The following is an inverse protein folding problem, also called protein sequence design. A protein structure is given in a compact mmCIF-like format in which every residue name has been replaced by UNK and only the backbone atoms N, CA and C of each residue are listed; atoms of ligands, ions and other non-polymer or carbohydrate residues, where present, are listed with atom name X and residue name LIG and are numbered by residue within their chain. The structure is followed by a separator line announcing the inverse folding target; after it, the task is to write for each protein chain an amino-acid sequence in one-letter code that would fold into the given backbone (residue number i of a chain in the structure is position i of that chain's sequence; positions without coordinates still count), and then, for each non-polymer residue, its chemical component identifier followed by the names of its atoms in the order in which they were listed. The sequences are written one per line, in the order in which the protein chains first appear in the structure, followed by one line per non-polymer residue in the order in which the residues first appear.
data_IF_997580064001
#
_entry.id   IF_997580064001
#
_cell.length_a   1.000
_cell.length_b   1.000
_cell.length_c   1.000
_cell.angle_alpha   90.00
_cell.angle_beta   90.00
_cell.angle_gamma   90.00
#
_symmetry.space_group_name_H-M   'P 1'
#
loop_
_entity.id
_entity.type
_entity.pdbx_description
1 polymer ?
#
# COMPACT_ATOMS: atom_id res chain seq x y z
N UNK A 1 -71.24 85.26 35.57
CA UNK A 1 -70.52 84.85 34.40
C UNK A 1 -70.30 84.19 33.68
N UNK A 2 -70.33 84.43 32.65
CA UNK A 2 -71.15 83.34 31.30
C UNK A 2 -70.09 82.50 31.14
N UNK A 3 -70.90 80.86 31.11
CA UNK A 3 -70.01 79.41 30.57
C UNK A 3 -69.55 80.18 29.41
N UNK A 4 -69.93 80.69 28.56
CA UNK A 4 -69.37 80.71 27.23
C UNK A 4 -68.05 80.96 26.94
N UNK A 5 -67.27 81.95 27.90
CA UNK A 5 -65.84 82.03 27.99
C UNK A 5 -65.23 81.00 27.92
N UNK A 6 -65.03 80.03 29.06
CA UNK A 6 -64.32 79.15 29.15
C UNK A 6 -64.41 77.77 27.93
N UNK A 7 -65.53 77.89 27.20
CA UNK A 7 -66.25 76.90 26.25
C UNK A 7 -65.69 77.18 25.11
N UNK A 8 -65.44 78.40 25.04
CA UNK A 8 -64.38 79.20 23.53
C UNK A 8 -62.91 78.92 23.81
N UNK A 9 -62.64 79.28 25.17
CA UNK A 9 -61.39 78.66 25.10
C UNK A 9 -60.63 76.76 24.59
N UNK A 10 -61.62 76.17 25.43
CA UNK A 10 -61.21 74.80 24.69
C UNK A 10 -61.70 74.76 23.81
N UNK A 11 -62.77 75.54 23.03
CA UNK A 11 -63.23 75.22 21.44
C UNK A 11 -61.95 75.73 20.28
N UNK A 12 -61.32 76.55 20.80
CA UNK A 12 -59.97 76.93 19.95
C UNK A 12 -59.08 76.36 20.13
N UNK A 13 -58.68 76.12 21.64
CA UNK A 13 -57.59 75.00 21.41
C UNK A 13 -57.81 73.28 20.92
N UNK A 14 -59.05 73.21 20.72
CA UNK A 14 -59.29 71.90 19.74
C UNK A 14 -59.05 72.32 18.40
N UNK A 15 -58.85 73.55 17.73
CA UNK A 15 -59.48 73.52 16.54
C UNK A 15 -58.00 73.92 16.58
N UNK A 16 -57.01 74.38 17.05
CA UNK A 16 -55.58 74.68 16.69
C UNK A 16 -54.82 73.19 16.21
N UNK A 17 -55.19 72.54 17.64
CA UNK A 17 -55.07 70.94 17.03
C UNK A 17 -54.97 70.35 16.26
N UNK A 18 -56.99 70.70 15.26
CA UNK A 18 -57.34 70.16 14.27
C UNK A 18 -56.40 70.61 13.03
N UNK A 19 -56.27 71.56 13.23
CA UNK A 19 -55.44 72.52 11.96
C UNK A 19 -53.85 71.77 11.65
N UNK A 20 -53.76 71.16 11.89
CA UNK A 20 -52.45 70.24 11.23
C UNK A 20 -50.66 70.74 12.12
N UNK A 21 -50.99 71.70 13.24
CA UNK A 21 -49.80 71.70 13.82
C UNK A 21 -50.07 71.38 15.32
N UNK A 22 -50.26 70.10 15.41
CA UNK A 22 -50.75 69.75 16.48
C UNK A 22 -49.73 69.57 17.79
N UNK A 23 -49.70 71.21 18.32
CA UNK A 23 -48.86 71.31 19.55
C UNK A 23 -49.52 70.54 20.54
N UNK A 24 -48.94 69.18 20.86
CA UNK A 24 -49.15 68.10 22.07
C UNK A 24 -48.54 68.58 23.05
N UNK A 25 -47.87 69.75 23.01
CA UNK A 25 -46.95 70.37 24.47
C UNK A 25 -48.30 71.32 25.54
N UNK A 26 -49.32 71.92 24.54
CA UNK A 26 -50.08 73.05 25.04
C UNK A 26 -50.98 71.80 25.91
N UNK A 27 -51.67 73.16 27.57
CA UNK A 27 -52.04 72.60 28.00
C UNK A 27 -53.47 73.73 28.19
N UNK A 28 -54.51 73.49 28.36
CA UNK A 28 -55.98 73.66 28.31
C UNK A 28 -56.35 74.62 29.68
N UNK A 29 -55.98 75.85 29.99
CA UNK A 29 -55.75 76.38 31.58
C UNK A 29 -57.32 75.78 32.44
N UNK A 30 -57.07 75.22 33.25
CA UNK A 30 -57.85 74.65 34.60
C UNK A 30 -59.01 75.86 35.13
N UNK A 31 -59.74 76.70 34.89
CA UNK A 31 -59.96 77.82 35.46
C UNK A 31 -60.69 78.41 36.36
N UNK A 32 -62.30 76.46 36.60
CA UNK A 32 -62.74 76.73 37.39
C UNK A 32 -63.11 75.24 37.74
N UNK A 33 -63.61 74.73 39.22
CA UNK A 33 -64.59 73.39 39.64
C UNK A 33 -65.36 73.02 38.94
N UNK A 34 -66.18 73.54 38.03
CA UNK A 34 -67.47 73.04 37.39
C UNK A 34 -66.82 72.11 36.16
N UNK A 35 -68.07 71.73 35.48
CA UNK A 35 -68.17 71.03 34.23
C UNK A 35 -67.09 71.80 33.10
N UNK A 36 -66.86 72.99 33.20
CA UNK A 36 -66.09 73.16 32.11
C UNK A 36 -64.27 73.34 32.69
N UNK A 37 -64.16 73.33 34.22
CA UNK A 37 -62.83 72.62 34.51
C UNK A 37 -62.31 71.07 34.20
N UNK A 38 -63.84 70.64 34.85
CA UNK A 38 -63.74 69.00 34.33
C UNK A 38 -63.06 68.36 33.24
N UNK A 39 -64.26 69.35 31.98
CA UNK A 39 -64.14 69.26 30.72
C UNK A 39 -62.57 69.59 30.29
N UNK A 40 -61.61 70.24 30.93
CA UNK A 40 -60.30 71.23 30.40
C UNK A 40 -59.35 70.12 31.10
N UNK A 41 -59.75 69.04 32.41
CA UNK A 41 -59.02 68.05 33.14
C UNK A 41 -58.41 67.23 31.84
N UNK A 42 -59.92 66.52 31.92
CA UNK A 42 -60.09 65.29 30.71
C UNK A 42 -59.23 65.65 29.40
N UNK A 43 -59.89 67.01 28.78
CA UNK A 43 -58.80 67.34 27.40
C UNK A 43 -57.60 67.34 28.10
N UNK A 44 -57.20 67.59 28.89
CA UNK A 44 -55.59 67.55 29.03
C UNK A 44 -54.85 65.76 29.31
N UNK A 45 -55.66 65.40 30.17
CA UNK A 45 -55.04 63.80 30.33
C UNK A 45 -55.12 63.18 29.23
N UNK A 46 -56.03 63.56 27.91
CA UNK A 46 -56.37 62.83 26.56
C UNK A 46 -55.33 63.34 25.92
N UNK A 47 -54.63 64.86 25.91
CA UNK A 47 -53.37 65.49 25.30
C UNK A 47 -51.71 64.61 25.86
N UNK A 48 -51.92 64.05 27.06
CA UNK A 48 -50.82 63.74 27.97
C UNK A 48 -50.39 62.47 27.35
N UNK A 49 -51.38 61.92 27.02
CA UNK A 49 -51.45 60.37 27.04
C UNK A 49 -51.83 59.98 25.06
N UNK A 50 -51.78 61.13 23.93
CA UNK A 50 -51.63 61.13 23.15
C UNK A 50 -50.52 61.69 22.70
N UNK A 51 -49.88 62.40 23.43
CA UNK A 51 -48.21 63.04 23.52
C UNK A 51 -47.27 61.75 23.77
N UNK A 52 -47.92 60.68 24.86
CA UNK A 52 -46.98 59.86 24.77
C UNK A 52 -46.83 58.61 24.03
N UNK A 53 -48.00 58.50 23.50
CA UNK A 53 -48.35 57.61 22.23
C UNK A 53 -47.61 57.93 21.37
N UNK A 54 -47.96 58.99 20.98
CA UNK A 54 -47.26 59.69 19.64
C UNK A 54 -45.47 59.61 19.81
N UNK A 55 -44.84 60.05 20.99
CA UNK A 55 -43.11 59.63 21.74
C UNK A 55 -42.71 58.22 21.09
N UNK A 56 -44.07 57.42 21.85
CA UNK A 56 -44.05 55.98 21.66
C UNK A 56 -43.37 55.38 19.53
N UNK A 57 -44.37 56.02 19.43
CA UNK A 57 -44.59 55.88 17.76
C UNK A 57 -43.43 55.78 17.04
N UNK A 58 -42.65 57.63 17.83
CA UNK A 58 -41.70 57.75 17.04
C UNK A 58 -40.44 56.53 17.12
N UNK A 59 -40.56 56.48 18.55
CA UNK A 59 -39.42 55.45 19.19
C UNK A 59 -38.96 54.12 18.84
N UNK A 60 -40.42 53.77 18.35
CA UNK A 60 -40.51 52.26 17.15
C UNK A 60 -39.89 52.48 15.85
N UNK A 61 -40.31 53.74 15.27
CA UNK A 61 -40.40 54.03 14.04
C UNK A 61 -38.57 54.22 13.69
N UNK A 62 -37.98 54.83 14.85
CA UNK A 62 -36.62 54.88 14.74
C UNK A 62 -35.82 53.24 14.76
N UNK A 63 -36.55 53.15 15.76
CA UNK A 63 -36.05 51.48 15.93
C UNK A 63 -36.07 50.33 14.23
N UNK A 64 -37.07 50.65 14.10
CA UNK A 64 -37.44 49.97 12.78
C UNK A 64 -36.19 50.72 11.82
N UNK A 65 -36.16 51.39 11.69
CA UNK A 65 -35.02 52.06 10.70
C UNK A 65 -33.77 51.67 11.52
N UNK A 66 -33.10 51.53 12.32
CA UNK A 66 -31.89 50.87 13.05
C UNK A 66 -31.62 49.54 12.16
N UNK A 67 -33.29 48.85 12.90
CA UNK A 67 -32.87 47.29 12.79
C UNK A 67 -32.92 46.85 11.40
N UNK A 68 -33.58 47.86 10.40
CA UNK A 68 -33.38 47.51 8.95
C UNK A 68 -32.10 47.66 8.40
N UNK A 69 -31.61 48.48 8.56
CA UNK A 69 -30.14 48.67 8.68
C UNK A 69 -29.22 47.38 8.84
N UNK A 70 -29.31 46.82 10.07
CA UNK A 70 -28.77 45.74 10.33
C UNK A 70 -28.88 44.66 9.19
N UNK A 71 -30.31 44.42 9.34
CA UNK A 71 -30.82 43.36 8.68
C UNK A 71 -30.34 43.30 6.61
N UNK A 72 -30.38 44.44 6.20
CA UNK A 72 -29.25 44.64 4.45
C UNK A 72 -27.92 44.27 5.12
N UNK A 73 -27.15 44.63 6.31
CA UNK A 73 -25.80 45.03 6.65
C UNK A 73 -25.73 42.94 6.68
N UNK A 74 -26.78 42.49 7.16
CA UNK A 74 -27.36 40.43 7.32
C UNK A 74 -26.73 39.98 5.95
N UNK A 75 -27.93 40.69 5.35
CA UNK A 75 -28.40 40.10 3.74
C UNK A 75 -27.24 39.78 3.10
N UNK A 76 -26.15 40.88 3.11
CA UNK A 76 -25.30 41.32 1.91
C UNK A 76 -23.83 40.26 2.69
N UNK A 77 -23.85 39.88 4.12
CA UNK A 77 -23.14 39.03 4.52
C UNK A 77 -23.28 37.46 4.02
N UNK A 78 -24.50 37.65 3.72
CA UNK A 78 -25.00 36.09 3.56
C UNK A 78 -24.74 35.94 2.20
N UNK A 79 -24.45 36.94 1.03
CA UNK A 79 -24.35 36.85 -0.12
C UNK A 79 -23.01 36.13 -0.72
N UNK A 80 -22.08 37.44 0.64
CA UNK A 80 -20.38 36.45 0.35
C UNK A 80 -20.31 35.85 0.59
N UNK A 81 -20.84 34.81 1.53
CA UNK A 81 -20.37 34.12 2.02
C UNK A 81 -20.78 32.61 0.93
N UNK A 82 -22.08 32.76 0.71
CA UNK A 82 -22.98 32.27 -0.23
C UNK A 82 -22.22 31.70 -1.59
N UNK A 83 -21.18 33.39 -1.68
CA UNK A 83 -19.92 33.06 -3.15
C UNK A 83 -18.88 32.42 -2.78
N UNK A 84 -18.43 32.46 -1.78
CA UNK A 84 -17.43 31.59 -1.36
C UNK A 84 -17.22 30.40 -0.83
N UNK A 85 -18.69 29.87 -0.36
CA UNK A 85 -19.21 28.70 -0.41
C UNK A 85 -19.58 27.66 -1.98
N UNK A 86 -19.91 28.65 -3.02
CA UNK A 86 -20.17 28.04 -4.35
C UNK A 86 -18.76 28.06 -4.92
N UNK A 87 -17.37 28.71 -4.36
CA UNK A 87 -16.40 28.30 -5.06
C UNK A 87 -15.96 26.85 -4.14
N UNK A 88 -16.13 26.83 -3.10
CA UNK A 88 -15.53 25.65 -2.44
C UNK A 88 -15.87 24.17 -2.84
N UNK A 89 -17.58 24.59 -2.99
CA UNK A 89 -18.52 23.30 -3.47
C UNK A 89 -17.82 23.06 -4.85
N UNK A 90 -17.65 24.05 -5.94
CA UNK A 90 -16.74 23.89 -6.80
C UNK A 90 -15.19 22.94 -6.83
N UNK A 91 -14.45 23.66 -5.67
CA UNK A 91 -13.26 22.64 -5.51
C UNK A 91 -13.53 20.85 -4.93
N UNK A 92 -14.88 20.92 -3.82
CA UNK A 92 -14.84 19.62 -3.14
C UNK A 92 -15.79 18.63 -5.00
N UNK A 93 -16.11 19.04 -6.08
CA UNK A 93 -17.11 18.33 -6.83
C UNK A 93 -15.35 18.07 -8.12
N UNK A 94 -14.43 19.01 -7.98
CA UNK A 94 -13.34 18.59 -8.70
C UNK A 94 -12.62 17.11 -8.28
N UNK A 95 -12.34 17.22 -6.83
CA UNK A 95 -11.69 16.43 -5.97
C UNK A 95 -12.74 15.06 -5.91
N UNK A 96 -13.73 14.90 -5.94
CA UNK A 96 -14.20 13.58 -5.77
C UNK A 96 -14.16 13.00 -7.37
N UNK A 97 -14.27 14.02 -8.49
CA UNK A 97 -14.28 13.24 -9.95
C UNK A 97 -12.77 12.69 -9.55
N UNK A 98 -11.12 13.82 -9.47
CA UNK A 98 -10.30 12.93 -9.22
C UNK A 98 -9.98 11.73 -8.79
N UNK A 99 -10.93 11.34 -7.08
CA UNK A 99 -11.32 10.44 -6.45
C UNK A 99 -11.30 9.06 -6.80
N UNK A 100 -13.04 9.88 -7.62
CA UNK A 100 -13.19 8.54 -9.07
C UNK A 100 -12.30 7.84 -10.16
N UNK A 101 -11.64 8.69 -10.11
CA UNK A 101 -10.72 8.66 -11.22
C UNK A 101 -9.35 7.66 -10.80
N UNK A 102 -8.91 8.21 -9.49
CA UNK A 102 -7.86 7.24 -9.20
C UNK A 102 -8.62 6.04 -8.45
N UNK A 103 -9.94 5.90 -8.48
CA UNK A 103 -10.03 4.64 -7.35
C UNK A 103 -9.52 3.84 -8.91
N UNK A 104 -10.50 4.26 -9.91
CA UNK A 104 -10.23 3.33 -11.10
C UNK A 104 -8.96 2.88 -11.92
N UNK A 105 -7.45 4.05 -12.03
CA UNK A 105 -6.30 3.27 -11.95
C UNK A 105 -5.94 2.54 -10.54
N UNK A 106 -6.48 2.76 -9.61
CA UNK A 106 -5.97 2.00 -8.67
C UNK A 106 -6.55 0.38 -8.93
N UNK A 107 -7.28 0.50 -9.12
CA UNK A 107 -8.13 -0.96 -9.65
C UNK A 107 -7.72 -1.76 -11.36
N UNK A 108 -6.81 -1.30 -11.88
CA UNK A 108 -6.03 -0.96 -13.38
C UNK A 108 -5.23 -1.95 -12.53
N UNK A 109 -4.36 -1.28 -11.97
CA UNK A 109 -2.75 -1.60 -11.29
C UNK A 109 -3.15 -2.77 -10.25
N UNK A 110 -3.91 -3.24 -9.17
CA UNK A 110 -4.14 -4.30 -8.75
C UNK A 110 -4.83 -5.33 -10.03
N UNK A 111 -5.29 -5.30 -10.43
CA UNK A 111 -6.01 -6.26 -11.79
C UNK A 111 -4.31 -6.89 -12.46
N UNK A 112 -3.46 -5.67 -12.79
CA UNK A 112 -2.16 -5.79 -13.30
C UNK A 112 -1.33 -6.74 -12.45
N UNK A 113 -0.84 -6.24 -11.41
CA UNK A 113 -0.32 -7.31 -9.99
C UNK A 113 -0.69 -8.81 -9.27
N UNK A 114 -2.33 -8.64 -9.90
CA UNK A 114 -2.89 -10.06 -9.61
C UNK A 114 -2.27 -10.78 -11.20
N UNK A 115 -2.46 -10.04 -12.27
CA UNK A 115 -1.63 -11.05 -13.25
C UNK A 115 0.02 -11.80 -13.32
N UNK A 116 0.50 -10.54 -12.47
CA UNK A 116 1.92 -10.46 -12.46
C UNK A 116 2.24 -11.76 -11.34
N UNK A 117 1.72 -11.75 -9.79
CA UNK A 117 1.83 -12.46 -9.19
C UNK A 117 0.71 -14.06 -9.72
N UNK A 118 0.23 -14.58 -10.60
CA UNK A 118 -0.53 -15.41 -11.14
C UNK A 118 0.51 -16.20 -12.13
N UNK A 119 1.89 -15.43 -12.75
CA UNK A 119 2.40 -15.74 -13.78
C UNK A 119 3.69 -16.18 -12.74
N UNK A 120 3.93 -15.19 -11.55
CA UNK A 120 5.19 -15.73 -10.68
C UNK A 120 4.71 -16.97 -9.93
N UNK A 121 3.98 -17.37 -9.60
CA UNK A 121 3.15 -18.42 -9.12
C UNK A 121 3.32 -19.52 -9.98
N UNK A 122 2.72 -19.93 -11.16
CA UNK A 122 3.06 -20.73 -12.27
C UNK A 122 4.86 -21.19 -12.27
N UNK A 123 5.45 -19.56 -12.64
CA UNK A 123 6.69 -19.81 -12.78
C UNK A 123 7.47 -20.79 -11.81
N UNK A 124 6.93 -20.60 -10.60
CA UNK A 124 7.52 -21.38 -9.36
C UNK A 124 7.36 -22.38 -9.21
N UNK A 125 6.02 -23.12 -9.51
CA UNK A 125 5.32 -23.97 -9.37
C UNK A 125 6.32 -24.68 -10.50
N UNK A 126 6.77 -24.55 -11.68
CA UNK A 126 7.90 -25.13 -12.86
C UNK A 126 9.00 -25.32 -12.33
N UNK A 127 9.31 -24.35 -11.66
CA UNK A 127 11.01 -24.29 -11.31
C UNK A 127 10.81 -25.06 -10.27
N UNK A 128 10.24 -25.10 -9.07
CA UNK A 128 9.85 -26.74 -7.92
C UNK A 128 10.17 -27.63 -8.70
N UNK A 129 9.57 -28.36 -9.57
CA UNK A 129 9.45 -29.52 -10.38
C UNK A 129 10.65 -29.95 -10.78
N UNK A 130 11.29 -28.85 -11.49
CA UNK A 130 12.96 -28.91 -12.00
C UNK A 130 13.46 -29.12 -11.31
N UNK A 131 13.43 -28.25 -9.59
CA UNK A 131 14.53 -28.21 -8.25
C UNK A 131 14.17 -30.08 -8.12
N UNK A 132 12.72 -30.65 -8.01
CA UNK A 132 12.61 -32.01 -7.50
C UNK A 132 13.55 -32.84 -9.01
N UNK A 133 12.98 -32.90 -9.75
CA UNK A 133 14.17 -33.39 -10.61
C UNK A 133 15.47 -33.58 -10.59
N UNK A 134 16.05 -31.79 -10.43
CA UNK A 134 17.63 -32.35 -10.30
C UNK A 134 17.86 -32.92 -9.01
N UNK A 135 17.46 -32.79 -7.85
CA UNK A 135 17.65 -33.58 -6.65
C UNK A 135 17.36 -35.32 -6.69
N UNK A 136 16.35 -35.41 -7.86
CA UNK A 136 16.41 -37.23 -7.71
C UNK A 136 17.67 -37.61 -8.61
N UNK A 137 18.10 -36.53 -9.98
CA UNK A 137 19.38 -36.84 -10.61
C UNK A 137 20.25 -36.75 -9.93
N UNK A 138 20.65 -36.18 -9.41
CA UNK A 138 21.90 -35.86 -7.86
C UNK A 138 21.82 -37.07 -6.83
N UNK A 139 20.77 -38.08 -6.40
CA UNK A 139 20.62 -39.11 -5.96
C UNK A 139 21.19 -39.89 -6.65
N UNK A 140 20.52 -40.20 -8.04
CA UNK A 140 20.70 -41.65 -8.75
C UNK A 140 22.16 -41.07 -9.19
N UNK A 141 22.89 -40.12 -9.62
CA UNK A 141 24.60 -39.78 -9.48
C UNK A 141 25.04 -40.48 -8.28
N UNK A 142 25.06 -40.31 -7.52
CA UNK A 142 25.65 -40.40 -5.91
C UNK A 142 25.43 -42.23 -5.77
N UNK A 143 24.03 -42.80 -6.01
CA UNK A 143 24.31 -44.26 -6.12
C UNK A 143 25.30 -44.57 -7.68
N UNK A 144 25.62 -44.15 -8.33
CA UNK A 144 26.42 -44.55 -10.10
C UNK A 144 28.13 -44.75 -9.42
N UNK A 145 28.28 -43.46 -8.67
CA UNK A 145 29.32 -43.09 -8.66
C UNK A 145 29.96 -44.13 -7.48
N UNK A 146 29.18 -44.56 -5.85
CA UNK A 146 29.64 -45.44 -5.10
C UNK A 146 29.41 -46.95 -5.62
N UNK A 147 29.09 -47.49 -6.80
CA UNK A 147 28.93 -48.21 -7.18
C UNK A 147 29.82 -48.60 -8.23
N UNK A 148 30.82 -47.42 -9.04
CA UNK A 148 31.42 -47.29 -9.47
C UNK A 148 32.77 -47.60 -8.82
N UNK A 149 32.72 -46.58 -7.45
CA UNK A 149 33.93 -46.64 -6.52
C UNK A 149 34.18 -48.17 -6.33
N UNK A 150 33.37 -49.03 -5.77
CA UNK A 150 33.20 -49.98 -5.35
C UNK A 150 34.14 -51.25 -6.29
N UNK A 151 33.69 -51.04 -7.43
CA UNK A 151 34.06 -52.03 -8.85
C UNK A 151 35.41 -51.68 -9.05
N UNK A 152 36.03 -50.38 -8.56
CA UNK A 152 37.36 -49.90 -9.04
C UNK A 152 38.05 -50.59 -8.08
N UNK A 153 37.85 -50.15 -6.81
CA UNK A 153 38.15 -51.00 -5.04
C UNK A 153 38.55 -52.50 -5.50
N UNK A 154 37.39 -53.06 -6.16
CA UNK A 154 37.42 -54.62 -6.67
C UNK A 154 38.89 -54.70 -7.49
N UNK A 155 38.77 -54.09 -8.66
CA UNK A 155 39.89 -54.27 -9.63
C UNK A 155 41.16 -54.09 -8.85
N UNK A 156 41.12 -52.46 -7.73
CA UNK A 156 42.61 -52.48 -6.95
C UNK A 156 43.27 -53.83 -6.26
N UNK A 157 42.05 -54.48 -5.29
CA UNK A 157 42.42 -55.87 -5.11
C UNK A 157 43.06 -57.11 -5.85
N UNK A 158 42.15 -57.03 -7.32
CA UNK A 158 42.63 -58.12 -8.18
C UNK A 158 44.00 -57.87 -8.16
N UNK A 159 44.24 -56.62 -8.62
CA UNK A 159 45.53 -56.15 -9.18
C UNK A 159 46.76 -56.38 -7.70
N UNK A 160 46.41 -56.15 -6.99
CA UNK A 160 47.45 -56.35 -4.96
C UNK A 160 47.62 -57.71 -5.42
N UNK A 161 46.83 -59.28 -5.67
CA UNK A 161 46.80 -60.39 -5.58
C UNK A 161 47.55 -61.34 -6.44
N UNK A 162 47.60 -59.91 -8.38
CA UNK A 162 48.21 -60.42 -9.28
C UNK A 162 49.75 -60.00 -9.27
N UNK A 163 50.02 -59.05 -8.60
CA UNK A 163 51.17 -58.52 -7.63
C UNK A 163 52.02 -59.69 -7.18
N UNK A 164 51.28 -60.16 -6.00
CA UNK A 164 51.83 -61.09 -5.06
C UNK A 164 51.82 -62.57 -5.76
N UNK A 165 51.21 -62.44 -6.91
CA UNK A 165 51.77 -64.21 -7.46
C UNK A 165 52.97 -63.66 -8.46
N UNK A 166 52.54 -62.24 -9.30
CA UNK A 166 54.14 -62.51 -9.75
C UNK A 166 55.31 -62.33 -8.97
N UNK A 167 55.19 -61.85 -8.08
CA UNK A 167 56.62 -62.29 -6.91
C UNK A 167 56.79 -63.39 -6.40
N UNK A 168 56.03 -64.52 -6.60
CA UNK A 168 56.59 -66.20 -6.42
C UNK A 168 56.98 -66.12 -7.79
N UNK A 169 56.48 -65.70 -9.06
CA UNK A 169 57.06 -66.45 -10.24
C UNK A 169 58.36 -65.60 -9.99
N UNK A 170 58.67 -64.27 -10.24
CA UNK A 170 59.56 -64.06 -9.75
C UNK A 170 60.94 -64.36 -9.26
N UNK A 171 60.20 -64.96 -7.81
CA UNK A 171 61.30 -65.91 -7.03
C UNK A 171 61.80 -67.17 -7.77
N UNK A 172 61.00 -67.71 -8.20
CA UNK A 172 60.97 -69.39 -9.05
C UNK A 172 61.68 -69.00 -10.66
N UNK A 173 61.57 -68.11 -10.82
CA UNK A 173 62.47 -68.12 -12.19
C UNK A 173 64.10 -67.71 -11.22
N UNK A 174 64.14 -66.75 -10.42
CA UNK A 174 65.50 -66.79 -9.69
C UNK A 174 66.55 -68.09 -9.15
N UNK A 175 65.09 -68.72 -8.49
CA UNK A 175 65.60 -70.10 -8.14
C UNK A 175 66.02 -70.83 -9.14
N UNK A 176 65.24 -70.58 -10.72
CA UNK A 176 65.57 -71.70 -11.59
C UNK A 176 67.12 -71.83 -12.34
N UNK A 177 67.05 -70.10 -12.33
CA UNK A 177 68.27 -69.49 -12.57
C UNK A 177 69.46 -70.35 -12.25
N UNK A 178 69.19 -69.57 -10.76
CA UNK A 178 70.30 -70.28 -10.02
C UNK A 178 70.65 -72.12 -10.00
N UNK A 179 69.63 -72.77 -10.25
CA UNK A 179 69.46 -74.09 -10.53
C UNK A 179 70.62 -74.97 -11.89
N UNK A 180 69.95 -73.89 -12.74
CA UNK A 180 71.14 -74.26 -14.13
C UNK A 180 71.84 -73.50 -13.78
N UNK A 181 72.40 -72.79 -13.31
CA UNK A 181 73.65 -72.26 -13.37
C UNK A 181 74.85 -73.53 -12.29
N UNK A 182 74.37 -73.77 -11.50
CA UNK A 182 74.86 -74.82 -10.72
C UNK A 182 74.83 -76.19 -11.63
N UNK A 183 73.69 -76.97 -12.43
CA UNK A 183 74.12 -77.78 -13.11
C UNK A 183 75.04 -77.59 -14.83
N UNK A 184 74.99 -76.58 -15.05
CA UNK A 184 76.31 -75.88 -15.77
C UNK A 184 77.06 -76.12 -15.38
N UNK A 185 77.48 -75.46 -13.99
CA UNK A 185 79.23 -76.14 -13.38
C UNK A 185 79.30 -77.50 -13.59
N UNK A 186 78.37 -77.98 -12.68
CA UNK A 186 78.73 -79.65 -12.71
C UNK A 186 78.61 -80.41 -14.19
N UNK A 187 77.96 -80.17 -15.14
CA UNK A 187 78.10 -80.45 -16.39
C UNK A 187 79.46 -80.32 -17.40
N UNK A 188 80.00 -78.78 -17.22
CA UNK A 188 81.85 -78.62 -16.89
C UNK A 188 82.59 -79.23 -16.68
N UNK A 189 82.31 -80.11 -15.12
CA UNK A 189 83.34 -80.58 -14.39
C UNK A 189 83.04 -82.09 -14.95
N UNK A 190 82.07 -82.40 -15.49
CA UNK A 190 82.17 -83.76 -15.73
C UNK A 190 82.80 -84.05 -17.67
N UNK A 191 83.14 -82.98 -17.88
CA UNK A 191 83.76 -83.02 -18.95
C UNK A 191 83.17 -83.42 -20.35
N UNK A 192 83.52 -83.60 -21.60
CA UNK A 192 83.29 -84.49 -22.76
C UNK A 192 81.73 -85.05 -22.74
N UNK A 193 81.68 -86.27 -21.61
CA UNK A 193 80.62 -86.68 -20.81
C UNK A 193 79.41 -85.83 -20.62
N UNK A 194 79.90 -84.36 -20.39
CA UNK A 194 78.83 -83.80 -19.58
C UNK A 194 78.46 -82.34 -21.17
N UNK A 195 78.75 -82.92 -22.37
CA UNK A 195 78.79 -81.18 -23.24
C UNK A 195 76.94 -81.45 -23.51
N UNK A 196 76.39 -82.40 -23.57
CA UNK A 196 74.95 -82.11 -23.67
C UNK A 196 73.95 -81.75 -22.52
N UNK A 197 73.96 -82.38 -20.86
CA UNK A 197 73.56 -81.34 -20.46
C UNK A 197 74.14 -80.17 -19.99
N UNK A 198 75.16 -79.52 -20.28
CA UNK A 198 75.37 -78.16 -20.38
C UNK A 198 74.67 -77.32 -21.63
N UNK A 199 74.67 -77.58 -22.51
CA UNK A 199 73.40 -77.07 -23.42
C UNK A 199 72.26 -76.91 -22.89
N UNK A 200 71.57 -78.43 -21.99
CA UNK A 200 69.89 -78.00 -21.29
C UNK A 200 70.08 -76.99 -20.16
N UNK A 201 71.39 -77.14 -19.79
CA UNK A 201 71.23 -75.99 -18.70
C UNK A 201 71.74 -74.51 -18.94
N UNK A 202 72.12 -74.15 -19.94
CA UNK A 202 72.40 -72.68 -20.75
C UNK A 202 70.69 -72.30 -21.43
N UNK A 203 70.42 -73.42 -21.68
CA UNK A 203 68.69 -73.13 -22.08
C UNK A 203 67.98 -72.95 -21.16
N UNK A 204 67.62 -73.74 -20.06
CA UNK A 204 67.29 -73.13 -19.14
C UNK A 204 67.48 -72.52 -18.32
N UNK A 205 68.53 -71.71 -18.19
CA UNK A 205 69.31 -70.31 -17.61
C UNK A 205 68.42 -69.44 -18.65
N UNK A 206 68.70 -69.36 -20.01
CA UNK A 206 68.07 -68.53 -21.04
C UNK A 206 66.89 -67.91 -20.73
N UNK A 207 65.41 -69.24 -20.39
CA UNK A 207 64.64 -69.01 -20.47
C UNK A 207 63.94 -68.69 -18.94
N UNK A 208 64.83 -68.92 -17.90
CA UNK A 208 64.58 -68.07 -16.50
C UNK A 208 64.95 -67.35 -16.52
N UNK A 209 66.09 -66.79 -16.97
CA UNK A 209 66.28 -65.00 -17.32
C UNK A 209 64.98 -64.37 -18.42
N UNK A 210 65.07 -64.79 -19.66
CA UNK A 210 63.65 -64.66 -20.18
C UNK A 210 62.16 -64.16 -18.88
N UNK A 211 62.46 -65.39 -18.48
CA UNK A 211 60.99 -65.02 -17.58
C UNK A 211 61.17 -63.59 -16.62
N UNK A 212 62.47 -63.71 -16.09
CA UNK A 212 62.60 -62.75 -14.94
C UNK A 212 62.20 -61.20 -15.71
N UNK A 213 62.69 -61.27 -17.09
CA UNK A 213 62.63 -60.05 -17.37
C UNK A 213 60.69 -59.58 -17.95
N UNK A 214 60.69 -60.61 -18.25
CA UNK A 214 58.55 -60.68 -18.77
C UNK A 214 58.42 -60.29 -17.31
N UNK A 215 58.25 -60.99 -16.37
CA UNK A 215 57.82 -60.90 -14.69
C UNK A 215 58.18 -59.09 -14.47
N UNK A 216 59.29 -59.05 -14.56
CA UNK A 216 59.83 -57.26 -14.42
C UNK A 216 58.71 -56.48 -15.13
N UNK A 217 58.50 -56.57 -16.47
CA UNK A 217 58.19 -55.22 -17.33
C UNK A 217 56.15 -55.51 -17.01
N UNK A 218 56.03 -57.30 -16.56
CA UNK A 218 54.21 -57.31 -15.63
C UNK A 218 54.00 -56.17 -14.92
N UNK A 219 55.19 -56.93 -13.72
CA UNK A 219 55.27 -55.83 -12.80
C UNK A 219 55.20 -54.46 -12.66
N UNK A 220 55.83 -53.70 -13.78
CA UNK A 220 55.54 -52.09 -14.21
C UNK A 220 54.17 -51.90 -14.73
N UNK A 221 53.72 -52.93 -15.36
CA UNK A 221 52.23 -52.58 -15.98
C UNK A 221 51.11 -52.93 -14.61
N UNK A 222 51.39 -53.72 -13.81
CA UNK A 222 50.58 -53.89 -12.12
C UNK A 222 50.72 -52.51 -11.42
N UNK A 223 51.80 -52.03 -11.03
CA UNK A 223 52.33 -51.13 -10.45
C UNK A 223 51.40 -49.66 -11.32
N UNK A 224 51.38 -49.12 -12.56
CA UNK A 224 51.00 -48.72 -13.23
C UNK A 224 49.03 -48.18 -12.70
N UNK A 225 49.05 -49.83 -13.23
CA UNK A 225 47.55 -50.19 -12.77
C UNK A 225 46.80 -49.74 -11.24
N UNK A 226 47.41 -50.10 -10.50
CA UNK A 226 46.87 -49.59 -9.06
C UNK A 226 47.14 -48.44 -8.74
N UNK A 227 47.85 -47.05 -9.10
CA UNK A 227 48.06 -46.17 -8.96
C UNK A 227 46.99 -45.51 -9.97
N UNK A 228 46.34 -46.24 -11.03
CA UNK A 228 45.35 -45.30 -11.76
C UNK A 228 44.07 -46.16 -10.90
N UNK A 229 44.07 -46.84 -10.33
CA UNK A 229 42.92 -47.47 -9.68
C UNK A 229 42.82 -46.64 -8.57
N UNK A 230 43.52 -46.12 -7.39
CA UNK A 230 43.83 -45.28 -6.93
C UNK A 230 43.33 -44.07 -6.97
N UNK A 231 43.84 -43.85 -7.93
CA UNK A 231 43.28 -42.05 -8.99
C UNK A 231 41.94 -41.90 -9.30
N UNK A 232 41.34 -42.93 -9.70
CA UNK A 232 40.09 -43.10 -10.39
C UNK A 232 39.08 -42.84 -8.52
N UNK A 233 39.70 -44.18 -7.66
CA UNK A 233 38.68 -43.82 -6.32
C UNK A 233 38.57 -42.46 -5.93
N UNK A 234 40.27 -41.88 -5.63
CA UNK A 234 39.84 -40.40 -5.37
C UNK A 234 38.96 -40.04 -6.38
N UNK A 235 39.24 -39.68 -7.56
CA UNK A 235 38.56 -38.91 -8.33
C UNK A 235 36.90 -38.79 -8.00
N UNK A 236 36.27 -40.20 -7.92
CA UNK A 236 35.17 -40.34 -7.24
C UNK A 236 34.59 -39.71 -6.29
N UNK A 237 35.73 -40.18 -4.96
CA UNK A 237 35.43 -39.53 -3.91
C UNK A 237 35.17 -38.33 -4.00
N UNK A 238 36.23 -36.78 -4.61
CA UNK A 238 35.50 -35.84 -5.00
C UNK A 238 34.66 -35.70 -5.85
N UNK A 239 34.12 -36.28 -6.34
CA UNK A 239 32.60 -36.03 -7.55
C UNK A 239 31.63 -36.28 -6.58
N UNK A 240 31.26 -37.21 -5.76
CA UNK A 240 30.42 -37.54 -4.47
C UNK A 240 30.57 -36.20 -3.89
N UNK A 241 31.69 -35.84 -3.25
CA UNK A 241 31.20 -34.65 -2.06
C UNK A 241 30.88 -33.38 -2.94
N UNK A 242 31.48 -33.32 -3.88
CA UNK A 242 30.73 -32.05 -5.11
C UNK A 242 29.19 -32.13 -5.42
N UNK A 243 28.88 -33.63 -5.74
CA UNK A 243 27.55 -34.00 -5.90
C UNK A 243 26.74 -33.60 -4.19
N UNK A 244 26.99 -33.97 -3.17
CA UNK A 244 26.16 -33.26 -2.25
C UNK A 244 26.16 -32.02 -2.09
N UNK A 245 27.30 -31.16 -2.22
CA UNK A 245 27.38 -30.20 -2.23
C UNK A 245 26.27 -29.28 -2.99
N UNK A 246 25.73 -29.91 -4.34
CA UNK A 246 25.03 -29.16 -4.96
C UNK A 246 23.56 -29.83 -4.94
N UNK A 247 23.48 -31.35 -4.13
CA UNK A 247 22.11 -31.39 -3.41
C UNK A 247 21.84 -30.53 -2.28
N UNK A 248 22.72 -29.95 -1.36
CA UNK A 248 22.45 -28.91 -0.66
C UNK A 248 21.54 -27.92 -1.00
N UNK A 249 22.56 -27.04 -2.11
CA UNK A 249 22.23 -26.03 -2.64
C UNK A 249 20.47 -26.31 -3.56
N UNK A 250 20.39 -27.08 -4.36
CA UNK A 250 19.09 -27.65 -4.58
C UNK A 250 18.38 -27.27 -3.77
N UNK A 251 18.54 -28.31 -2.39
CA UNK A 251 16.97 -27.59 -1.28
C UNK A 251 17.04 -26.15 -0.68
N UNK A 252 18.12 -25.55 -0.99
CA UNK A 252 18.19 -24.64 -0.43
C UNK A 252 17.41 -23.30 -1.24
N UNK A 253 17.91 -24.02 -3.13
CA UNK A 253 16.82 -23.79 -3.69
C UNK A 253 15.03 -23.96 -3.46
N UNK A 254 15.18 -25.05 -3.21
CA UNK A 254 13.36 -25.56 -2.97
C UNK A 254 13.18 -24.56 -1.65
N UNK A 255 13.64 -24.65 -0.71
CA UNK A 255 12.93 -23.60 0.25
C UNK A 255 12.70 -21.87 -0.40
N UNK A 256 14.03 -21.32 -0.74
CA UNK A 256 13.07 -19.99 -1.26
C UNK A 256 12.06 -20.00 -2.29
N UNK A 257 12.02 -21.33 -3.02
CA UNK A 257 10.85 -20.93 -4.23
C UNK A 257 9.76 -21.52 -3.61
N UNK A 258 9.39 -21.95 -1.95
CA UNK A 258 8.39 -22.36 -1.34
C UNK A 258 8.13 -21.09 -0.24
N UNK A 259 8.98 -20.36 -0.52
CA UNK A 259 9.11 -18.61 0.60
C UNK A 259 7.97 -17.76 -0.20
N UNK A 260 9.15 -17.91 -2.08
CA UNK A 260 8.27 -17.09 -2.72
C UNK A 260 6.75 -17.23 -3.30
N UNK A 261 6.09 -18.45 -3.49
CA UNK A 261 5.23 -19.03 -3.15
C UNK A 261 4.19 -18.25 -1.82
N UNK A 262 4.46 -18.09 -0.99
CA UNK A 262 4.15 -18.12 0.41
C UNK A 262 3.56 -16.31 0.37
N UNK A 263 4.81 -15.59 -0.22
CA UNK A 263 4.62 -14.18 -0.54
C UNK A 263 3.79 -14.14 -1.88
N UNK A 264 4.05 -14.60 -2.49
CA UNK A 264 2.63 -14.63 -3.87
C UNK A 264 1.14 -14.52 -3.18
N UNK A 265 1.00 -15.99 -2.07
CA UNK A 265 -0.59 -15.78 -1.72
C UNK A 265 -1.08 -14.45 -0.77
N UNK A 266 0.34 -13.89 -0.31
CA UNK A 266 0.05 -12.43 0.23
C UNK A 266 -0.42 -11.65 -0.08
N UNK A 267 0.55 -11.57 -1.68
CA UNK A 267 -0.23 -10.29 -2.96
C UNK A 267 -1.38 -11.12 -2.81
N UNK A 268 -1.77 -12.06 -3.52
CA UNK A 268 -3.62 -12.45 -3.59
C UNK A 268 -4.17 -11.56 -2.30
N UNK A 269 -3.84 -12.20 -1.84
CA UNK A 269 -5.04 -11.68 0.03
C UNK A 269 -4.72 -10.09 0.14
N UNK A 270 -3.48 -9.66 -0.31
CA UNK A 270 -3.66 -8.10 -0.31
C UNK A 270 -4.37 -7.37 -1.54
N UNK A 271 -4.33 -7.90 -2.71
CA UNK A 271 -5.00 -7.11 -3.85
C UNK A 271 -6.41 -7.68 -3.56
N UNK A 272 -7.08 -8.58 -2.71
CA UNK A 272 -8.50 -8.36 -2.61
C UNK A 272 -8.55 -7.60 -1.54
N UNK A 273 -8.17 -7.05 -0.80
CA UNK A 273 -8.35 -5.94 0.32
C UNK A 273 -8.41 -4.67 -0.54
N UNK A 274 -7.57 -4.22 -1.78
CA UNK A 274 -7.09 -2.76 -1.90
C UNK A 274 -8.21 -2.64 -3.22
N UNK A 275 -8.69 -4.01 -3.76
CA UNK A 275 -9.90 -3.73 -4.53
C UNK A 275 -11.55 -3.41 -3.67
N UNK A 276 -11.45 -4.13 -2.21
CA UNK A 276 -12.77 -3.94 -1.22
C UNK A 276 -12.18 -2.10 -1.06
N UNK A 277 -11.18 -1.49 -0.91
CA UNK A 277 -11.03 -0.22 -0.43
C UNK A 277 -11.50 0.22 -1.67
N UNK A 278 -10.95 0.31 -2.77
CA UNK A 278 -11.05 0.90 -3.87
C UNK A 278 -12.56 1.09 -4.19
N UNK A 279 -13.09 -0.26 -4.45
CA UNK A 279 -14.43 -0.04 -4.13
C UNK A 279 -15.29 0.89 -3.46
N UNK A 280 -15.29 0.67 -1.65
CA UNK A 280 -15.95 1.67 -0.73
C UNK A 280 -15.44 3.30 -1.64
N UNK A 281 -14.12 3.83 -1.58
CA UNK A 281 -13.82 4.55 -1.83
C UNK A 281 -14.17 5.53 -3.16
N UNK A 282 -14.85 4.23 -4.54
CA UNK A 282 -15.77 4.74 -5.51
C UNK A 282 -17.19 5.26 -4.66
N UNK A 283 -17.70 4.19 -4.36
CA UNK A 283 -19.23 4.42 -3.69
C UNK A 283 -19.19 5.81 -2.73
N UNK A 284 -17.58 6.08 -1.86
CA UNK A 284 -17.59 6.90 -1.20
C UNK A 284 -18.11 8.73 -2.31
N UNK A 285 -17.03 8.79 -3.21
CA UNK A 285 -16.79 9.51 -4.59
C UNK A 285 -18.40 9.97 -4.61
N UNK A 286 -19.24 9.34 -5.04
CA UNK A 286 -19.95 8.95 -5.65
C UNK A 286 -21.79 9.59 -4.65
N UNK A 287 -21.69 9.53 -2.83
CA UNK A 287 -22.40 9.80 -2.33
C UNK A 287 -21.76 11.91 -2.24
N UNK A 288 -20.30 11.74 -2.09
CA UNK A 288 -19.89 13.29 -2.10
C UNK A 288 -20.52 14.01 -3.14
N UNK A 289 -20.47 13.65 -4.67
CA UNK A 289 -21.26 13.81 -5.94
C UNK A 289 -22.73 14.63 -5.18
N UNK A 290 -23.62 13.98 -5.21
CA UNK A 290 -24.84 13.79 -4.56
C UNK A 290 -24.83 15.17 -3.19
N UNK A 291 -24.00 15.00 -2.93
CA UNK A 291 -24.23 16.17 -1.26
C UNK A 291 -23.45 17.48 -1.78
N UNK A 292 -22.96 17.48 -3.17
CA UNK A 292 -22.66 18.26 -4.01
C UNK A 292 -23.65 19.30 -4.67
N UNK A 293 -24.57 18.68 -4.89
CA UNK A 293 -25.69 18.73 -5.71
C UNK A 293 -26.72 19.77 -4.81
N UNK A 294 -26.74 18.92 -3.21
CA UNK A 294 -27.72 19.25 -2.34
C UNK A 294 -27.21 20.97 -1.84
N UNK A 295 -26.32 20.54 -1.43
CA UNK A 295 -25.33 21.80 -1.25
C UNK A 295 -25.68 23.20 -1.84
N UNK A 296 -25.44 22.66 -3.27
CA UNK A 296 -25.58 23.92 -4.20
C UNK A 296 -26.61 24.16 -4.42
N UNK A 297 -27.63 23.52 -4.30
CA UNK A 297 -29.29 24.02 -4.08
C UNK A 297 -29.42 24.43 -2.75
N UNK A 298 -29.27 24.51 -1.76
CA UNK A 298 -28.98 25.22 -0.20
C UNK A 298 -28.77 27.03 -0.49
N UNK A 299 -27.27 26.29 -1.20
CA UNK A 299 -26.64 27.91 -1.46
C UNK A 299 -27.27 29.18 -2.54
N UNK A 300 -28.15 27.93 -3.56
CA UNK A 300 -29.17 29.08 -4.41
C UNK A 300 -30.40 29.34 -3.95
N UNK A 301 -31.00 28.70 -2.52
CA UNK A 301 -31.96 29.20 -1.59
C UNK A 301 -31.27 30.63 -0.61
N UNK A 302 -30.04 30.12 -0.13
CA UNK A 302 -29.89 31.63 0.49
C UNK A 302 -29.65 32.58 0.26
N UNK A 303 -29.24 32.63 -1.04
CA UNK A 303 -29.49 33.84 -1.97
C UNK A 303 -30.25 34.85 -1.92
N UNK A 304 -31.53 33.23 -2.51
CA UNK A 304 -33.12 34.34 -2.85
C UNK A 304 -33.79 34.80 -1.56
N UNK A 305 -33.17 33.98 -0.22
CA UNK A 305 -33.73 34.22 1.13
C UNK A 305 -32.74 35.73 1.38
N UNK A 306 -31.58 36.28 1.00
CA UNK A 306 -30.74 37.15 1.13
C UNK A 306 -31.25 38.41 0.44
N UNK A 307 -31.46 38.13 -0.72
CA UNK A 307 -32.40 39.15 -1.69
C UNK A 307 -33.78 39.37 -1.10
N UNK A 308 -34.97 38.32 -0.48
CA UNK A 308 -36.21 38.85 0.06
C UNK A 308 -35.96 39.38 1.36
N UNK A 309 -34.80 39.36 1.62
CA UNK A 309 -34.34 40.28 3.13
C UNK A 309 -34.35 41.44 3.04
N UNK A 310 -33.56 41.54 1.83
CA UNK A 310 -33.43 42.79 1.28
C UNK A 310 -34.75 43.61 1.03
N UNK A 311 -35.63 43.14 0.53
CA UNK A 311 -36.66 44.21 -0.64
C UNK A 311 -37.65 44.29 0.89
N UNK A 312 -37.82 43.47 1.49
CA UNK A 312 -38.72 43.65 3.31
C UNK A 312 -37.52 44.88 4.02
N UNK A 313 -36.41 44.55 4.26
CA UNK A 313 -36.22 45.72 4.68
C UNK A 313 -36.17 47.06 3.93
N UNK A 314 -35.95 47.31 3.09
CA UNK A 314 -35.80 48.18 2.08
C UNK A 314 -37.58 48.81 2.12
N UNK A 315 -38.87 48.05 1.87
CA UNK A 315 -40.00 48.15 2.32
C UNK A 315 -40.80 48.72 3.61
N UNK A 316 -39.64 48.08 5.06
CA UNK A 316 -39.88 48.38 5.79
C UNK A 316 -39.39 49.91 6.58
N UNK A 317 -38.03 50.31 5.70
CA UNK A 317 -37.99 50.97 6.04
C UNK A 317 -38.22 52.97 5.73
N UNK A 318 -38.76 52.30 4.01
CA UNK A 318 -40.14 53.22 3.58
C UNK A 318 -41.25 53.20 4.87
N UNK A 319 -42.01 52.37 5.38
CA UNK A 319 -43.03 52.31 6.34
C UNK A 319 -42.71 53.10 7.71
N UNK A 320 -41.40 52.86 7.96
CA UNK A 320 -40.88 53.36 9.31
C UNK A 320 -40.41 55.11 9.10
N UNK A 321 -39.92 55.71 7.65
CA UNK A 321 -40.18 56.89 7.61
C UNK A 321 -41.59 57.66 7.30
N UNK A 322 -42.64 57.25 6.70
CA UNK A 322 -43.98 57.32 6.23
C UNK A 322 -44.11 57.22 8.16
N UNK A 323 -43.97 56.63 8.80
CA UNK A 323 -44.06 56.63 10.20
C UNK A 323 -43.64 58.04 11.14
N UNK A 324 -42.18 58.51 11.11
CA UNK A 324 -41.48 59.54 10.78
C UNK A 324 -41.98 60.81 10.57
N UNK A 325 -42.98 61.24 9.36
CA UNK A 325 -43.14 62.14 9.12
C UNK A 325 -44.83 61.90 9.21
N UNK A 326 -45.49 61.11 9.97
CA UNK A 326 -47.26 61.31 10.35
C UNK A 326 -46.42 61.79 11.84
N UNK A 327 -45.81 61.32 12.45
CA UNK A 327 -45.11 61.78 13.72
C UNK A 327 -44.84 62.89 13.64
N UNK A 328 -43.92 63.63 12.97
CA UNK A 328 -43.44 64.77 12.70
C UNK A 328 -44.08 66.07 12.70
N UNK A 329 -45.58 65.80 12.36
CA UNK A 329 -46.69 66.54 12.49
C UNK A 329 -46.95 66.93 13.60
N UNK A 330 -46.53 66.38 14.01
CA UNK A 330 -46.75 66.97 15.73
C UNK A 330 -45.68 67.36 16.87
N UNK A 331 -46.08 68.47 17.83
CA UNK A 331 -45.11 68.70 18.44
C UNK A 331 -45.22 67.86 20.22
N UNK A 332 -44.43 67.64 19.72
CA UNK A 332 -43.91 66.19 21.26
C UNK A 332 -43.58 66.39 22.20
#
# INVERSE_FOLDING_TARGET
KSILSPLGEVSESIQKLSLGNGDLTQRIPVQDQFETGHLAENLNNLLVSLQRDMKKVFSIAHEIKSETVTLVEQADKINEVSLVQTKMIEIVAMSSKDLLRVSGEVDQFTANAASAAETVNKNGQLALKLVQESSSQMSQLNTEMNNASSVVKEVGSDVENISAILQVIESIAEQTNLLALNAAIEAARAGEQGRGFAVVADEVRNLASKTQGSTEEIQQMISKLQSGSKSAVDAMQRSLNRSNAAESSVSETEASLNEISNSVDIIHSTNKLIIQASNKQSATGADIEDKVVDISAYITQLKAIAKDNNLSSESLRDKAKLLDNIVGQFKL
#
